data_IF_927634516252
#
_entry.id   IF_927634516252
#
_cell.length_a   1.000
_cell.length_b   1.000
_cell.length_c   1.000
_cell.angle_alpha   90.00
_cell.angle_beta   90.00
_cell.angle_gamma   90.00
#
_symmetry.space_group_name_H-M   'P 1'
#
loop_
_entity.id
_entity.type
_entity.pdbx_description
1 polymer ?
#
# COMPACT_ATOMS: atom_id res chain seq x y z
N UNK A 1 -2.99 0.46 -15.03
CA UNK A 1 -3.80 1.41 -14.54
C UNK A 1 -3.46 2.58 -13.84
N UNK A 2 -3.66 3.86 -13.92
CA UNK A 2 -3.30 4.89 -12.92
C UNK A 2 -3.88 5.49 -11.82
N UNK A 3 -5.42 5.43 -12.23
CA UNK A 3 -6.22 5.86 -10.70
C UNK A 3 -6.02 4.66 -10.00
N UNK A 4 -6.16 3.36 -9.71
CA UNK A 4 -6.24 2.71 -8.73
C UNK A 4 -5.51 3.03 -7.71
N UNK A 5 -3.82 2.84 -8.70
CA UNK A 5 -2.65 3.40 -7.23
C UNK A 5 -2.95 4.68 -6.34
N UNK A 6 -3.65 5.42 -7.16
CA UNK A 6 -3.78 7.08 -6.62
C UNK A 6 -5.17 6.59 -5.11
N UNK A 7 -6.27 6.01 -5.78
CA UNK A 7 -7.43 6.07 -4.62
C UNK A 7 -6.90 4.86 -3.91
N UNK A 8 -5.75 4.08 -3.66
CA UNK A 8 -5.72 3.43 -2.87
C UNK A 8 -4.66 3.59 -2.26
N UNK A 9 -3.15 4.60 -2.53
CA UNK A 9 -2.59 5.26 -1.40
C UNK A 9 -3.03 6.32 -0.03
N UNK A 10 -4.17 6.85 -1.08
CA UNK A 10 -5.35 8.18 -0.26
C UNK A 10 -5.68 7.67 0.89
N UNK A 11 -6.21 6.12 0.60
CA UNK A 11 -7.36 5.60 1.47
C UNK A 11 -5.87 4.95 2.54
N UNK A 12 -5.17 4.37 2.26
CA UNK A 12 -4.32 3.44 2.92
C UNK A 12 -3.00 4.30 3.52
N UNK A 13 -2.49 5.16 3.44
CA UNK A 13 -1.74 6.45 3.24
C UNK A 13 -2.24 7.67 3.48
N UNK A 14 -3.17 8.23 2.96
CA UNK A 14 -3.74 9.29 3.15
C UNK A 14 -4.61 9.40 4.75
N UNK A 15 -5.76 8.55 5.02
CA UNK A 15 -6.86 8.24 5.51
C UNK A 15 -6.12 7.22 6.49
N UNK A 16 -5.76 5.69 6.42
CA UNK A 16 -5.77 5.05 7.47
C UNK A 16 -4.81 5.13 8.33
N UNK A 17 -3.42 5.67 8.04
CA UNK A 17 -2.30 5.84 8.69
C UNK A 17 -2.58 7.61 9.28
N UNK A 18 -3.49 8.87 9.31
CA UNK A 18 -3.66 9.88 9.71
C UNK A 18 -4.74 9.25 10.85
N UNK A 19 -5.70 8.16 10.63
CA UNK A 19 -6.32 8.06 11.46
C UNK A 19 -5.85 6.55 13.20
N UNK A 20 -5.03 6.23 12.52
CA UNK A 20 -4.59 5.84 13.23
C UNK A 20 -2.62 6.45 13.90
N UNK A 21 -2.40 8.03 14.02
CA UNK A 21 -1.65 8.47 14.33
C UNK A 21 -1.58 8.84 15.59
N UNK A 22 -2.33 8.00 16.51
CA UNK A 22 -1.71 8.09 18.07
C UNK A 22 -1.08 6.99 18.40
N UNK A 23 -1.04 6.35 17.28
CA UNK A 23 -0.29 4.46 17.25
C UNK A 23 1.00 4.94 16.75
N UNK A 24 0.99 5.41 16.30
CA UNK A 24 3.00 6.21 15.62
C UNK A 24 4.11 5.98 16.10
N UNK A 25 3.66 5.64 17.26
CA UNK A 25 5.17 5.80 18.27
C UNK A 25 5.15 4.58 18.65
N UNK A 26 4.44 3.51 18.21
CA UNK A 26 4.76 1.88 18.03
C UNK A 26 4.92 1.42 16.60
N UNK A 27 4.50 2.24 15.49
CA UNK A 27 4.37 1.90 14.27
C UNK A 27 3.12 1.03 13.79
N UNK A 28 2.31 1.48 14.84
CA UNK A 28 0.45 0.91 14.08
C UNK A 28 -0.11 1.69 13.02
N UNK A 29 0.30 2.34 12.69
CA UNK A 29 0.20 3.61 11.58
C UNK A 29 0.38 2.74 10.23
N UNK A 30 1.86 2.34 10.51
CA UNK A 30 2.33 1.69 9.14
C UNK A 30 1.83 0.22 8.93
N UNK A 31 2.26 -0.31 10.18
CA UNK A 31 1.63 -1.69 10.41
C UNK A 31 -0.02 -2.16 9.96
N UNK A 32 -0.59 -1.03 10.28
CA UNK A 32 -2.30 -1.22 10.19
C UNK A 32 -2.72 -0.75 8.84
N UNK A 33 -2.02 0.11 8.34
CA UNK A 33 -2.51 0.37 6.25
C UNK A 33 -1.88 -0.74 6.04
N UNK A 34 -0.66 -0.85 6.34
CA UNK A 34 0.10 -2.10 5.28
C UNK A 34 -0.91 -3.42 5.66
N UNK A 35 -1.48 -4.10 6.65
CA UNK A 35 -2.19 -5.15 7.06
C UNK A 35 -3.63 -4.89 6.25
N UNK A 36 -3.99 -4.10 6.13
CA UNK A 36 -5.51 -3.57 5.65
C UNK A 36 -5.04 -3.38 3.80
N UNK A 37 -4.14 -2.78 3.18
CA UNK A 37 -3.76 -2.82 1.72
C UNK A 37 -3.46 -4.28 1.86
N UNK A 38 -2.75 -5.31 2.64
CA UNK A 38 -2.97 -7.26 1.94
C UNK A 38 -3.78 -7.72 2.36
N UNK A 39 -4.96 -7.17 2.77
CA UNK A 39 -6.14 -8.12 3.18
C UNK A 39 -7.17 -7.79 2.00
N UNK A 40 -7.11 -6.31 1.29
CA UNK A 40 -8.15 -5.33 0.57
C UNK A 40 -7.65 -6.20 -0.64
N UNK A 41 -6.44 -6.89 -1.09
CA UNK A 41 -6.04 -7.32 -1.91
C UNK A 41 -6.88 -9.19 -1.83
N UNK A 42 -6.83 -9.31 -0.79
CA UNK A 42 -6.52 -11.43 -0.97
C UNK A 42 -8.20 -11.10 -0.83
N UNK A 43 -9.09 -10.29 -0.02
CA UNK A 43 -10.49 -10.40 0.37
C UNK A 43 -11.35 -10.65 -0.97
N UNK A 44 -11.26 -10.70 -2.31
CA UNK A 44 -11.78 -11.09 -3.28
C UNK A 44 -11.44 -12.52 -4.34
N UNK A 45 -10.03 -12.50 -3.78
CA UNK A 45 -8.78 -13.15 -4.39
C UNK A 45 -8.70 -14.78 -3.73
N UNK A 46 -9.80 -15.32 -2.97
CA UNK A 46 -9.37 -16.64 -2.39
C UNK A 46 -8.47 -16.86 -0.83
N UNK A 47 -8.50 -15.50 -0.06
CA UNK A 47 -7.69 -15.49 1.11
C UNK A 47 -6.68 -16.22 1.17
N UNK A 48 -5.51 -16.32 -0.02
CA UNK A 48 -3.93 -17.08 0.25
C UNK A 48 -3.31 -16.56 0.84
N UNK A 49 -2.39 -16.85 1.74
CA UNK A 49 -1.49 -16.40 3.15
C UNK A 49 -0.19 -16.05 2.17
N UNK A 50 0.23 -16.51 1.21
CA UNK A 50 1.49 -16.18 0.48
C UNK A 50 0.75 -14.72 -0.38
N UNK A 51 -0.59 -14.72 -0.90
CA UNK A 51 -0.78 -13.30 -1.46
C UNK A 51 -0.58 -12.18 -0.41
N UNK A 52 -1.10 -12.83 0.76
CA UNK A 52 -1.31 -11.52 1.87
C UNK A 52 0.00 -11.27 2.56
N UNK A 53 0.73 -11.83 2.18
CA UNK A 53 2.34 -11.53 2.97
C UNK A 53 2.83 -11.01 1.77
N UNK A 54 2.75 -11.32 0.46
CA UNK A 54 3.11 -10.04 -0.45
C UNK A 54 2.59 -8.85 -0.89
N UNK A 55 1.30 -8.60 -0.61
CA UNK A 55 0.75 -7.35 -0.66
C UNK A 55 0.51 -6.47 0.27
N UNK A 56 1.00 -7.15 1.72
CA UNK A 56 1.28 -6.25 3.02
C UNK A 56 2.76 -6.08 2.96
N UNK A 57 3.64 -7.11 2.57
CA UNK A 57 5.40 -6.72 2.39
C UNK A 57 5.03 -4.78 1.72
N UNK A 58 4.47 -5.56 0.42
CA UNK A 58 4.71 -4.12 -1.07
C UNK A 58 3.86 -2.89 0.23
N UNK A 59 3.00 -3.16 1.19
CA UNK A 59 2.07 -2.56 1.56
C UNK A 59 3.28 -1.36 2.69
N UNK A 60 3.80 -2.14 3.52
CA UNK A 60 4.77 -2.06 4.14
C UNK A 60 5.87 -0.74 4.04
N UNK A 61 6.28 -0.70 2.55
CA UNK A 61 7.16 0.13 1.75
C UNK A 61 6.70 1.10 1.17
N UNK A 62 5.59 1.08 0.62
CA UNK A 62 4.55 2.51 0.62
C UNK A 62 4.49 3.29 1.90
N UNK A 63 3.85 2.36 2.74
CA UNK A 63 3.33 3.00 4.44
C UNK A 63 5.14 3.76 4.93
N UNK A 64 5.95 3.07 4.81
CA UNK A 64 7.09 3.52 5.34
C UNK A 64 7.70 4.77 4.46
N UNK A 65 7.76 4.71 2.84
CA UNK A 65 7.63 5.60 2.45
C UNK A 65 6.99 6.99 2.67
N UNK A 66 5.85 6.82 2.61
CA UNK A 66 4.94 8.05 2.92
C UNK A 66 5.10 8.62 4.45
N UNK A 67 5.31 7.53 5.40
CA UNK A 67 5.82 8.34 6.61
C UNK A 67 7.32 9.10 6.86
N UNK A 68 7.76 8.55 6.24
CA UNK A 68 9.38 9.29 6.02
C UNK A 68 9.04 11.02 5.14
N UNK A 69 8.70 10.53 4.15
CA UNK A 69 8.78 11.47 3.13
C UNK A 69 7.64 12.31 3.57
N UNK A 70 6.76 12.24 4.23
CA UNK A 70 5.69 12.89 4.81
C UNK A 70 5.42 13.58 3.52
N UNK A 71 5.25 12.90 2.35
CA UNK A 71 4.49 13.58 0.63
C UNK A 71 3.71 12.53 0.26
N UNK A 72 2.60 11.89 0.01
CA UNK A 72 1.64 10.95 -0.82
C UNK A 72 2.06 10.81 -1.80
N UNK A 73 2.84 11.73 -2.70
CA UNK A 73 3.44 11.49 -4.10
C UNK A 73 4.02 10.56 -4.41
N UNK A 74 5.16 10.55 -3.32
CA UNK A 74 6.29 9.33 -3.37
C UNK A 74 5.44 7.96 -3.09
N UNK A 75 4.76 7.48 -2.56
CA UNK A 75 4.16 6.24 -2.90
C UNK A 75 3.12 5.80 -4.03
N UNK A 76 2.55 7.16 -4.41
CA UNK A 76 1.68 7.15 -5.44
C UNK A 76 2.54 6.59 -6.59
N UNK A 77 3.46 7.72 -7.16
CA UNK A 77 5.14 7.66 -8.47
C UNK A 77 5.34 5.90 -8.10
N UNK A 78 6.17 5.59 -6.75
CA UNK A 78 6.29 4.34 -6.87
C UNK A 78 5.10 3.38 -7.34
N UNK A 79 3.99 3.11 -6.45
CA UNK A 79 3.03 2.29 -7.15
C UNK A 79 2.40 2.44 -7.93
N UNK A 80 2.58 3.38 -9.09
CA UNK A 80 2.17 3.26 -10.77
C UNK A 80 3.21 2.49 -11.18
N UNK A 81 4.84 3.23 -10.88
CA UNK A 81 5.95 2.54 -11.91
C UNK A 81 5.50 1.28 -11.67
N UNK A 82 5.56 0.58 -10.02
CA UNK A 82 5.39 -0.67 -9.52
C UNK A 82 4.45 -1.44 -10.92
N UNK A 83 3.29 -0.89 -10.58
CA UNK A 83 2.10 -1.21 -11.13
C UNK A 83 2.07 -1.62 -13.00
N UNK A 84 2.87 -0.49 -13.82
CA UNK A 84 3.28 -0.14 -14.78
C UNK A 84 4.15 -1.29 -15.41
N UNK A 85 5.35 -1.67 -14.40
CA UNK A 85 6.23 -2.47 -14.96
C UNK A 85 5.25 -3.90 -14.91
N UNK A 86 4.66 -4.27 -13.94
CA UNK A 86 3.87 -5.54 -14.01
C UNK A 86 3.20 -6.48 -15.16
N UNK A 87 2.53 -4.71 -15.37
CA UNK A 87 1.66 -4.59 -17.04
C UNK A 87 3.15 -4.66 -18.00
N UNK A 88 3.71 -4.09 -18.27
CA UNK A 88 4.52 -4.19 -18.97
C UNK A 88 5.12 -5.92 -19.57
N UNK A 89 6.05 -6.44 -18.62
CA UNK A 89 6.15 -7.82 -18.33
C UNK A 89 5.08 -8.99 -18.39
N UNK A 90 4.14 -8.81 -18.67
CA UNK A 90 2.50 -9.43 -18.60
C UNK A 90 2.55 -9.25 -20.24
N UNK A 91 3.11 -8.85 -21.20
CA UNK A 91 2.86 -8.33 -22.73
C UNK A 91 4.03 -8.69 -23.25
N UNK A 92 5.14 -9.29 -22.78
CA UNK A 92 6.54 -9.85 -23.24
C UNK A 92 6.46 -11.11 -23.20
#
# INVERSE_FOLDING_TARGET
>A
MIAGPIFEDMIYRGLVMTALEKGKKWGLDVLGSAVLFGVSHISNHGWVLTDFVFYMGGGLIFAVLFRVTKSIYWPIGLHIVYNGIGQILMLL
#
